data_IF_580003129122
#
_entry.id   IF_580003129122
#
_cell.length_a   1.000
_cell.length_b   1.000
_cell.length_c   1.000
_cell.angle_alpha   90.00
_cell.angle_beta   90.00
_cell.angle_gamma   90.00
#
_symmetry.space_group_name_H-M   'P 1'
#
loop_
_entity.id
_entity.type
_entity.pdbx_description
1 polymer ?
#
# COMPACT_ATOMS: atom_id res chain seq x y z
N UNK A 1 11.58 -7.66 -6.53
CA UNK A 1 11.17 -6.97 -5.16
C UNK A 1 10.71 -7.88 -4.02
N UNK A 2 11.03 -7.76 -3.15
CA UNK A 2 10.63 -8.85 -1.37
C UNK A 2 9.85 -8.09 -0.78
N UNK A 3 8.65 -8.64 0.17
CA UNK A 3 8.71 -8.05 1.60
C UNK A 3 9.28 -8.85 2.78
N UNK A 4 9.40 -8.36 4.15
CA UNK A 4 9.90 -8.77 5.23
C UNK A 4 8.64 -7.95 5.93
N UNK A 5 7.67 -8.95 6.76
CA UNK A 5 6.87 -8.98 7.49
C UNK A 5 7.37 -9.01 9.08
N UNK A 6 6.99 -8.00 9.80
CA UNK A 6 7.74 -7.83 11.54
C UNK A 6 6.40 -8.16 11.89
N UNK A 7 6.25 -9.32 12.90
CA UNK A 7 4.99 -9.94 13.77
C UNK A 7 5.39 -9.86 14.81
N UNK A 8 4.24 -9.46 16.09
CA UNK A 8 4.85 -10.06 17.12
C UNK A 8 4.95 -11.26 17.64
N UNK A 9 6.07 -10.84 18.20
CA UNK A 9 7.14 -12.36 18.42
C UNK A 9 6.27 -13.56 19.45
N UNK A 10 7.41 -14.21 19.79
CA UNK A 10 6.93 -15.63 21.18
C UNK A 10 7.22 -14.90 22.45
N UNK A 11 5.74 -15.21 22.90
CA UNK A 11 5.58 -14.79 24.46
C UNK A 11 4.34 -14.94 24.77
N UNK A 12 4.12 -15.05 26.11
CA UNK A 12 3.10 -15.12 26.81
C UNK A 12 1.33 -14.92 26.22
N UNK A 13 1.73 -12.98 25.84
CA UNK A 13 0.37 -12.43 25.49
C UNK A 13 0.63 -12.20 24.09
N UNK A 14 1.32 -12.59 23.30
CA UNK A 14 1.77 -12.44 21.87
C UNK A 14 0.56 -12.70 21.15
N UNK A 15 -0.21 -11.58 20.53
CA UNK A 15 -1.10 -11.62 19.38
C UNK A 15 -0.83 -11.78 18.47
N UNK A 16 0.39 -12.26 17.75
CA UNK A 16 0.67 -13.55 16.39
C UNK A 16 0.27 -11.92 15.48
N UNK A 17 -0.18 -10.61 15.68
CA UNK A 17 -0.43 -10.01 14.80
C UNK A 17 0.46 -8.90 14.07
N UNK A 18 0.91 -8.68 12.74
CA UNK A 18 2.02 -8.02 12.16
C UNK A 18 1.59 -6.27 12.43
N UNK A 19 3.22 -6.13 12.88
CA UNK A 19 3.40 -5.25 13.71
C UNK A 19 3.63 -4.01 12.20
N UNK A 20 4.89 -4.27 11.70
CA UNK A 20 4.85 -3.54 10.47
C UNK A 20 5.35 -4.22 9.49
N UNK A 21 5.54 -4.05 7.94
CA UNK A 21 6.35 -4.38 6.89
C UNK A 21 7.18 -3.80 5.84
N UNK A 22 8.17 -4.07 5.41
CA UNK A 22 8.91 -3.80 4.35
C UNK A 22 8.92 -4.12 3.19
N UNK A 23 8.96 -3.27 2.25
CA UNK A 23 8.98 -3.30 1.19
C UNK A 23 10.52 -3.20 0.26
N UNK A 24 10.98 -3.78 -0.11
CA UNK A 24 12.66 -4.08 -0.69
C UNK A 24 12.73 -4.21 -2.22
N UNK A 25 13.19 -3.84 -3.41
CA UNK A 25 13.52 -3.48 -4.51
C UNK A 25 14.71 -2.95 -4.80
N UNK A 26 15.37 -3.31 -5.92
CA UNK A 26 16.25 -3.48 -6.84
C UNK A 26 16.14 -2.96 -8.11
N UNK A 27 16.87 -1.63 -8.65
CA UNK A 27 16.31 -0.67 -9.37
C UNK A 27 17.30 -1.19 -10.98
N UNK A 28 16.07 -2.37 -11.88
CA UNK A 28 16.61 -2.65 -12.86
C UNK A 28 17.32 -1.69 -13.68
N UNK A 29 17.06 -0.43 -14.00
CA UNK A 29 18.15 0.47 -14.93
C UNK A 29 19.18 -0.15 -14.51
N UNK A 30 20.12 0.47 -12.92
CA UNK A 30 20.92 0.50 -12.61
C UNK A 30 21.55 -0.80 -12.35
N UNK A 31 21.02 -2.01 -12.71
CA UNK A 31 21.39 -3.88 -11.90
C UNK A 31 21.87 -4.12 -13.65
N UNK A 32 20.89 -3.78 -14.63
CA UNK A 32 21.84 -3.81 -15.96
C UNK A 32 22.59 -2.94 -16.56
N UNK A 33 22.59 -1.67 -15.93
CA UNK A 33 24.15 -0.92 -16.39
C UNK A 33 25.33 -1.23 -15.93
N UNK A 34 25.42 -1.59 -14.62
CA UNK A 34 26.62 -1.95 -13.45
C UNK A 34 26.56 -3.87 -13.78
N UNK A 35 25.77 -4.37 -14.51
CA UNK A 35 25.61 -5.91 -14.43
C UNK A 35 25.84 -6.29 -12.52
N UNK A 36 25.37 -5.79 -11.58
CA UNK A 36 25.33 -6.15 -10.45
C UNK A 36 23.76 -5.81 -9.65
N UNK A 37 22.96 -6.70 -8.67
CA UNK A 37 22.30 -6.11 -8.54
C UNK A 37 22.24 -5.41 -6.85
N UNK A 38 21.73 -4.32 -6.74
CA UNK A 38 21.79 -3.35 -5.74
C UNK A 38 20.30 -3.85 -4.92
N UNK A 39 19.58 -4.04 -3.91
CA UNK A 39 18.65 -4.10 -3.18
C UNK A 39 18.54 -3.19 -2.35
N UNK A 40 17.46 -2.25 -1.90
CA UNK A 40 17.42 -1.20 -1.47
C UNK A 40 15.84 -1.09 -0.84
N UNK A 41 15.99 -0.81 0.60
CA UNK A 41 14.63 -0.73 1.08
C UNK A 41 13.99 0.44 0.64
N UNK A 42 12.62 -0.09 -0.44
CA UNK A 42 11.34 1.27 -0.82
C UNK A 42 10.95 1.49 0.13
N UNK A 43 10.24 1.31 1.24
CA UNK A 43 9.60 1.92 2.55
C UNK A 43 9.43 0.79 3.50
N UNK A 44 8.82 1.13 4.75
CA UNK A 44 7.99 0.59 5.70
C UNK A 44 6.63 1.11 6.11
N UNK A 45 5.38 -0.05 6.21
CA UNK A 45 4.49 0.69 6.06
C UNK A 45 3.65 1.61 7.12
N UNK A 46 4.69 1.61 8.51
CA UNK A 46 4.49 2.41 9.22
C UNK A 46 4.76 4.16 9.37
N UNK A 47 6.18 4.18 9.05
CA UNK A 47 6.54 5.32 8.82
C UNK A 47 6.66 5.91 7.65
N UNK A 48 5.93 5.41 6.36
CA UNK A 48 5.82 5.54 5.28
C UNK A 48 4.43 6.60 5.09
N UNK A 49 2.78 5.96 5.64
CA UNK A 49 1.46 6.55 5.71
C UNK A 49 1.45 7.21 7.23
N UNK A 50 2.64 6.99 8.06
CA UNK A 50 2.69 7.55 9.37
C UNK A 50 1.67 7.12 10.13
N UNK A 51 1.14 6.21 9.91
CA UNK A 51 -0.23 4.98 10.63
C UNK A 51 0.98 4.32 12.22
N UNK A 52 -0.37 4.31 13.41
CA UNK A 52 0.66 3.90 14.36
C UNK A 52 0.46 2.14 14.98
N UNK A 53 -0.39 1.56 13.73
CA UNK A 53 0.02 0.38 13.83
C UNK A 53 -0.79 -0.28 12.16
N UNK A 54 -0.42 -2.10 11.80
CA UNK A 54 -1.40 -2.62 10.49
C UNK A 54 -2.52 -3.21 11.24
N UNK A 55 -3.41 -2.37 12.19
CA UNK A 55 -4.62 -3.43 12.67
C UNK A 55 -5.50 -3.07 11.53
N UNK A 56 -6.63 -3.47 11.24
CA UNK A 56 -7.79 -3.43 9.94
C UNK A 56 -8.05 -2.29 10.21
N UNK A 57 -8.68 -1.52 11.85
CA UNK A 57 -9.16 -0.19 11.79
C UNK A 57 -8.29 1.04 10.88
N UNK A 58 -6.99 0.98 11.22
CA UNK A 58 -5.92 2.03 10.94
C UNK A 58 -5.82 1.38 9.36
N UNK A 59 -5.75 0.70 8.86
CA UNK A 59 -5.93 0.30 7.45
C UNK A 59 -6.86 0.79 6.43
N UNK A 60 -8.26 0.63 7.25
CA UNK A 60 -9.58 1.63 6.89
C UNK A 60 -9.38 2.79 6.92
N UNK A 61 -9.04 3.52 8.10
CA UNK A 61 -8.47 4.71 8.23
C UNK A 61 -7.52 5.39 7.03
N UNK A 62 -6.60 4.76 6.32
CA UNK A 62 -6.42 4.77 5.50
C UNK A 62 -6.04 4.96 3.98
N UNK A 63 -6.94 3.94 3.67
CA UNK A 63 -8.34 3.74 2.71
C UNK A 63 -8.75 5.12 2.25
N UNK A 64 -9.65 5.30 3.59
CA UNK A 64 -10.41 7.03 3.57
C UNK A 64 -9.42 7.73 3.38
N UNK A 65 -8.45 8.11 3.63
CA UNK A 65 -7.38 8.95 3.68
C UNK A 65 -7.08 9.28 2.01
N UNK A 66 -6.56 7.99 1.84
CA UNK A 66 -6.32 7.39 0.08
C UNK A 66 -7.16 8.61 -0.55
N UNK A 67 -8.58 8.54 -0.51
CA UNK A 67 -9.86 8.91 -1.01
C UNK A 67 -9.52 10.04 -1.15
N UNK A 68 -9.35 10.96 0.04
CA UNK A 68 -9.83 12.71 0.25
C UNK A 68 -8.29 13.10 0.04
N UNK A 69 -6.93 12.23 0.38
CA UNK A 69 -5.59 13.30 0.01
C UNK A 69 -4.85 12.11 -1.19
N UNK A 70 -4.93 13.46 -2.28
CA UNK A 70 -4.03 13.12 -3.72
C UNK A 70 -2.91 12.37 -3.41
N UNK A 71 -2.19 13.34 -2.53
CA UNK A 71 -0.83 13.01 -2.31
C UNK A 71 -0.33 12.00 -1.28
N UNK A 72 -1.41 11.37 -0.76
CA UNK A 72 -1.53 10.06 -0.12
C UNK A 72 -1.62 9.13 -0.72
N UNK A 73 -2.56 8.85 -1.65
CA UNK A 73 -3.09 8.16 -2.97
C UNK A 73 -1.69 7.94 -3.70
N UNK A 74 -1.12 9.12 -4.38
CA UNK A 74 -0.01 9.30 -5.05
C UNK A 74 1.29 8.51 -4.35
N UNK A 75 1.73 8.76 -3.13
CA UNK A 75 2.48 7.48 -2.43
C UNK A 75 2.18 6.01 -2.34
N UNK A 76 0.62 6.09 -2.32
CA UNK A 76 0.53 4.88 -2.40
C UNK A 76 0.48 3.97 -3.27
N UNK A 77 0.26 4.79 -4.97
CA UNK A 77 0.34 4.72 -6.30
C UNK A 77 2.04 4.58 -6.65
N UNK A 78 2.89 4.78 -6.28
CA UNK A 78 4.12 4.72 -6.85
C UNK A 78 5.02 3.55 -5.74
N UNK A 79 3.92 3.35 -4.67
CA UNK A 79 4.43 2.01 -3.89
C UNK A 79 3.94 0.67 -4.55
N UNK A 80 3.00 0.53 -4.68
CA UNK A 80 2.02 -0.31 -5.77
C UNK A 80 2.60 -0.86 -6.86
N UNK A 81 3.49 0.35 -7.92
CA UNK A 81 4.47 0.06 -8.93
C UNK A 81 5.86 -0.23 -8.19
N UNK A 82 6.13 -0.63 -6.96
CA UNK A 82 7.51 -0.69 -6.33
C UNK A 82 8.34 0.05 -7.05
N UNK A 83 7.72 1.27 -6.90
CA UNK A 83 8.75 2.92 -7.94
C UNK A 83 9.12 2.74 -8.82
N UNK A 84 8.69 1.72 -9.68
CA UNK A 84 8.81 1.65 -11.29
C UNK A 84 8.56 3.22 -12.15
N UNK A 85 9.51 3.09 -12.49
CA UNK A 85 9.47 4.23 -13.56
C UNK A 85 8.76 4.38 -15.31
N UNK A 86 8.20 3.40 -15.41
CA UNK A 86 7.38 2.91 -16.28
C UNK A 86 6.34 2.66 -15.79
N UNK A 87 5.85 3.28 -14.69
CA UNK A 87 4.25 3.38 -13.99
C UNK A 87 3.89 4.36 -15.21
N UNK A 88 2.15 3.46 -15.16
CA UNK A 88 0.96 4.26 -16.13
C UNK A 88 0.69 5.18 -15.45
N UNK A 89 -0.01 6.44 -15.88
CA UNK A 89 -0.11 7.34 -15.74
C UNK A 89 -1.75 7.05 -14.44
N UNK A 90 -2.68 7.55 -13.59
CA UNK A 90 -3.56 7.45 -13.12
C UNK A 90 -4.63 8.09 -12.67
N UNK A 91 -5.75 7.85 -13.54
CA UNK A 91 -6.74 9.52 -13.04
C UNK A 91 -7.42 8.90 -12.05
N UNK A 92 -8.80 9.34 -12.05
CA UNK A 92 -9.95 9.57 -11.34
C UNK A 92 -10.46 8.12 -11.00
N UNK A 93 -10.80 7.61 -12.44
CA UNK A 93 -11.61 5.61 -12.44
C UNK A 93 -10.12 5.42 -11.72
N UNK A 94 -8.87 5.02 -12.46
CA UNK A 94 -8.06 4.32 -12.23
C UNK A 94 -7.81 4.24 -10.44
N UNK A 95 -7.95 5.55 -9.70
CA UNK A 95 -8.10 5.71 -8.39
C UNK A 95 -8.99 5.30 -7.47
N UNK A 96 -10.23 5.44 -8.35
CA UNK A 96 -11.33 4.43 -7.57
C UNK A 96 -11.37 3.19 -7.17
N UNK A 97 -10.99 2.84 -8.67
CA UNK A 97 -10.99 0.75 -8.64
C UNK A 97 -9.82 0.27 -7.73
N UNK A 98 -8.63 1.09 -7.53
CA UNK A 98 -7.45 1.19 -6.38
C UNK A 98 -8.06 0.94 -5.20
N UNK A 99 -8.66 2.13 -4.84
CA UNK A 99 -9.34 2.21 -3.63
C UNK A 99 -10.04 1.43 -2.99
N UNK A 100 -11.04 1.25 -4.26
CA UNK A 100 -11.91 -0.01 -4.11
C UNK A 100 -11.63 -1.57 -3.87
N UNK A 101 -10.40 -1.48 -4.56
CA UNK A 101 -9.97 -3.01 -4.74
C UNK A 101 -9.72 -3.50 -3.04
N UNK A 102 -8.93 -2.35 -2.47
CA UNK A 102 -8.61 -2.28 -1.17
C UNK A 102 -9.54 -2.87 -0.38
N UNK A 103 -10.81 -1.93 -0.54
CA UNK A 103 -12.20 -2.36 0.34
C UNK A 103 -12.88 -3.75 0.17
N UNK A 104 -12.58 -4.15 -0.90
CA UNK A 104 -12.98 -5.28 -1.44
C UNK A 104 -12.64 -6.58 -0.54
N UNK A 105 -12.92 -6.91 0.61
CA UNK A 105 -12.91 -8.43 0.93
C UNK A 105 -13.40 -9.79 0.69
N UNK A 106 -14.56 -8.95 0.52
CA UNK A 106 -15.35 -10.19 -0.61
C UNK A 106 -16.31 -10.19 -1.84
N UNK A 107 -15.68 -11.38 -2.14
CA UNK A 107 -15.99 -11.29 -3.93
C UNK A 107 -17.64 -10.81 -4.50
N UNK A 108 -17.52 -10.20 -5.43
CA UNK A 108 -18.87 -9.96 -5.94
C UNK A 108 -19.79 -8.68 -5.09
N UNK A 109 -19.08 -8.45 -3.96
CA UNK A 109 -19.32 -7.52 -3.33
C UNK A 109 -19.14 -5.60 -3.69
N UNK A 110 -18.28 -5.81 -4.31
CA UNK A 110 -17.45 -4.39 -4.49
C UNK A 110 -18.37 -3.21 -4.52
N UNK A 111 -19.55 -3.45 -4.92
CA UNK A 111 -20.57 -2.52 -5.30
C UNK A 111 -21.12 -1.42 -3.82
N UNK A 112 -21.44 -2.62 -2.59
CA UNK A 112 -21.50 -1.97 -1.57
C UNK A 112 -20.55 -1.81 -0.73
N UNK A 113 -19.27 -2.26 -1.26
CA UNK A 113 -18.33 -2.13 -0.33
C UNK A 113 -17.55 -0.60 -0.62
N UNK A 114 -18.22 -0.71 -1.87
CA UNK A 114 -17.18 0.96 -2.50
C UNK A 114 -17.63 1.85 -2.70
N UNK A 115 -19.04 1.89 -2.64
CA UNK A 115 -20.29 2.74 -2.72
C UNK A 115 -19.77 4.23 -1.52
N UNK A 116 -19.61 4.36 -0.53
CA UNK A 116 -18.89 5.27 0.17
C UNK A 116 -17.54 5.80 -0.43
N UNK A 117 -16.74 5.04 -0.75
CA UNK A 117 -15.54 5.52 -1.92
C UNK A 117 -15.78 6.07 -2.45
N UNK A 118 -16.63 5.75 -3.53
CA UNK A 118 -16.42 6.20 -4.33
C UNK A 118 -17.31 7.31 -4.30
N UNK A 119 -18.24 7.71 -3.48
CA UNK A 119 -18.85 8.85 -2.75
C UNK A 119 -17.70 10.51 -2.57
N UNK A 120 -16.76 9.14 -1.73
CA UNK A 120 -15.93 10.60 -1.28
C UNK A 120 -15.01 10.87 -1.98
N UNK A 121 -14.51 10.03 -3.41
CA UNK A 121 -13.84 10.46 -4.75
C UNK A 121 -14.17 11.55 -5.59
N UNK A 122 -15.79 11.69 -5.46
CA UNK A 122 -16.34 12.54 -6.46
C UNK A 122 -16.67 13.47 -5.57
N UNK A 123 -16.57 14.23 -4.13
CA UNK A 123 -16.85 14.94 -3.76
C UNK A 123 -15.94 16.03 -4.00
#
# INVERSE_FOLDING_TARGET
>A
GYRIYYVDGDHDKSTRMVVDHETWIMNLKEANLYDYPIWYKLYSMQSAFKIPSLLPQELDNLVNKMAENQTVFDLYYRFYWKNSPVRPSCDAECKKRLICDLRSGRSHDRKTLCQEIESRIDA
#
